data_IF_087436166654
#
_entry.id   IF_087436166654
#
_cell.length_a   1.000
_cell.length_b   1.000
_cell.length_c   1.000
_cell.angle_alpha   90.00
_cell.angle_beta   90.00
_cell.angle_gamma   90.00
#
_symmetry.space_group_name_H-M   'P 1'
#
loop_
_entity.id
_entity.type
_entity.pdbx_description
1 polymer ?
#
# COMPACT_ATOMS: atom_id res chain seq x y z
N UNK A 1 23.48 3.58 -26.03
CA UNK A 1 23.03 2.53 -25.45
C UNK A 1 24.24 1.66 -25.32
N UNK A 2 25.61 1.56 -25.73
CA UNK A 2 26.51 0.50 -25.06
C UNK A 2 26.61 0.81 -23.75
N UNK A 3 27.25 1.59 -23.48
CA UNK A 3 27.33 2.17 -21.99
C UNK A 3 26.83 1.76 -21.00
N UNK A 4 25.75 2.09 -20.89
CA UNK A 4 24.38 1.79 -19.89
C UNK A 4 24.64 -0.40 -20.44
N UNK A 5 24.29 -0.69 -21.30
CA UNK A 5 24.54 -2.58 -21.26
C UNK A 5 25.22 -2.78 -20.79
N UNK A 6 26.67 -2.54 -20.97
CA UNK A 6 27.86 -3.03 -20.18
C UNK A 6 27.66 -2.57 -18.47
N UNK A 7 27.50 -1.37 -17.91
CA UNK A 7 26.94 -0.83 -16.72
C UNK A 7 25.92 -2.03 -16.15
N UNK A 8 24.72 -2.50 -17.12
CA UNK A 8 23.91 -3.64 -16.71
C UNK A 8 24.28 -4.89 -16.68
N UNK A 9 25.12 -5.16 -17.36
CA UNK A 9 26.13 -6.69 -17.51
C UNK A 9 27.14 -6.59 -16.10
N UNK A 10 27.67 -5.50 -15.99
CA UNK A 10 28.89 -5.02 -14.41
C UNK A 10 27.56 -6.12 -13.34
N UNK A 11 26.46 -5.50 -13.01
CA UNK A 11 25.84 -5.98 -12.05
C UNK A 11 25.09 -7.36 -12.16
N UNK A 12 25.66 -8.19 -12.80
CA UNK A 12 25.28 -9.50 -13.10
C UNK A 12 26.49 -10.53 -12.82
N UNK A 13 27.92 -10.10 -12.67
CA UNK A 13 28.57 -10.23 -11.99
C UNK A 13 28.37 -10.82 -10.60
N UNK A 14 29.05 -11.91 -10.35
CA UNK A 14 28.93 -12.63 -9.07
C UNK A 14 30.07 -12.75 -8.86
N UNK A 15 30.92 -12.13 -8.01
CA UNK A 15 32.09 -12.04 -7.60
C UNK A 15 32.32 -11.04 -6.00
N UNK A 16 32.29 -11.63 -5.13
CA UNK A 16 31.84 -10.88 -4.09
C UNK A 16 33.20 -10.43 -3.29
N UNK A 17 34.44 -10.68 -3.86
CA UNK A 17 35.46 -10.08 -3.51
C UNK A 17 36.14 -8.71 -4.60
N UNK A 18 35.36 -8.93 -5.72
CA UNK A 18 35.26 -8.09 -6.62
C UNK A 18 34.32 -6.71 -6.47
N UNK A 19 33.21 -7.47 -5.84
CA UNK A 19 31.85 -6.58 -6.18
C UNK A 19 31.84 -4.58 -5.60
N UNK A 20 32.46 -4.12 -5.23
CA UNK A 20 32.95 -2.91 -4.73
C UNK A 20 33.65 -2.27 -6.59
N UNK A 21 33.94 -3.42 -6.58
CA UNK A 21 35.15 -2.35 -7.95
C UNK A 21 33.90 -2.55 -9.28
N UNK A 22 33.06 -4.11 -9.28
CA UNK A 22 31.95 -4.19 -10.08
C UNK A 22 30.92 -3.01 -10.18
N UNK A 23 30.44 -2.58 -9.16
CA UNK A 23 29.54 -1.33 -8.57
C UNK A 23 30.01 -0.45 -9.30
N UNK A 24 31.60 0.19 -8.98
CA UNK A 24 32.01 1.84 -9.10
C UNK A 24 32.24 1.25 -10.96
N UNK A 25 32.43 0.12 -11.43
CA UNK A 25 32.86 0.57 -12.63
C UNK A 25 30.97 0.54 -13.49
N UNK A 26 30.39 -0.21 -12.90
CA UNK A 26 29.01 0.03 -13.15
C UNK A 26 28.78 1.67 -13.20
N UNK A 27 28.67 1.79 -12.38
CA UNK A 27 28.74 3.50 -12.16
C UNK A 27 28.72 4.10 -13.06
N UNK A 28 30.24 4.23 -13.00
CA UNK A 28 30.59 5.14 -14.38
C UNK A 28 30.34 4.98 -15.69
N UNK A 29 30.01 3.39 -16.12
CA UNK A 29 29.06 3.13 -17.44
C UNK A 29 28.11 3.65 -17.57
N UNK A 30 27.03 3.64 -16.45
CA UNK A 30 26.11 4.38 -16.25
C UNK A 30 25.75 5.77 -16.10
N UNK A 31 26.74 6.59 -15.71
CA UNK A 31 26.76 8.06 -15.73
C UNK A 31 27.66 8.12 -17.02
N UNK A 32 28.40 7.40 -18.16
CA UNK A 32 28.85 7.85 -19.20
C UNK A 32 27.35 7.92 -19.67
N UNK A 33 26.76 7.22 -20.13
CA UNK A 33 25.38 6.46 -20.63
C UNK A 33 24.23 7.91 -20.73
N UNK A 34 24.54 8.32 -19.20
CA UNK A 34 23.25 9.14 -18.97
C UNK A 34 24.27 10.60 -19.83
N UNK A 35 25.29 10.96 -19.29
CA UNK A 35 25.68 12.24 -20.30
C UNK A 35 26.07 12.39 -21.22
N UNK A 36 26.03 11.09 -22.62
CA UNK A 36 25.91 10.91 -23.70
C UNK A 36 24.23 11.87 -24.10
N UNK A 37 23.31 11.13 -23.12
CA UNK A 37 22.11 10.80 -23.22
C UNK A 37 21.90 12.72 -23.56
N UNK A 38 22.40 13.16 -22.16
CA UNK A 38 21.93 14.41 -21.96
C UNK A 38 22.51 15.62 -22.78
N UNK A 39 23.23 15.43 -23.71
CA UNK A 39 24.58 16.37 -24.48
C UNK A 39 23.49 15.95 -25.99
N UNK A 40 22.95 15.10 -26.35
CA UNK A 40 22.06 14.35 -27.45
C UNK A 40 20.40 14.75 -27.11
N UNK A 41 20.34 15.45 -25.82
CA UNK A 41 18.63 16.02 -25.58
C UNK A 41 17.69 15.09 -25.67
N UNK A 42 18.12 13.68 -25.37
CA UNK A 42 16.94 12.50 -25.37
C UNK A 42 15.96 12.96 -24.89
N UNK A 43 16.33 13.10 -23.74
CA UNK A 43 15.17 13.54 -22.56
C UNK A 43 15.77 14.61 -21.62
N UNK A 44 14.92 15.15 -20.69
CA UNK A 44 14.60 16.39 -19.71
C UNK A 44 15.39 15.18 -18.43
N UNK A 45 16.56 15.09 -17.46
CA UNK A 45 16.42 14.31 -16.88
C UNK A 45 17.45 15.65 -15.75
N UNK A 46 18.06 15.23 -14.72
CA UNK A 46 19.10 15.88 -13.47
C UNK A 46 19.76 14.35 -14.25
N UNK A 47 21.63 15.00 -13.71
CA UNK A 47 22.31 14.17 -14.00
C UNK A 47 22.95 13.52 -12.14
N UNK A 48 23.31 12.49 -11.58
CA UNK A 48 23.65 12.21 -10.30
C UNK A 48 24.79 13.11 -10.12
N UNK A 49 24.48 13.42 -9.04
CA UNK A 49 26.11 13.75 -8.20
C UNK A 49 27.46 13.22 -8.51
N UNK A 50 28.25 13.55 -9.36
CA UNK A 50 29.95 13.16 -9.44
C UNK A 50 30.31 13.68 -7.80
N UNK A 51 30.64 12.34 -7.17
CA UNK A 51 31.46 12.83 -5.81
C UNK A 51 32.22 13.69 -5.85
N UNK A 52 32.84 14.40 -6.78
CA UNK A 52 33.85 15.47 -6.49
C UNK A 52 33.30 16.77 -6.32
N UNK A 53 32.07 16.89 -6.35
CA UNK A 53 31.48 18.28 -6.25
C UNK A 53 29.74 18.20 -4.44
N UNK A 54 30.67 17.49 -3.61
CA UNK A 54 29.32 17.98 -2.37
C UNK A 54 29.84 17.58 -1.14
N UNK A 55 30.87 18.53 -1.07
CA UNK A 55 31.05 19.08 0.30
C UNK A 55 29.92 20.42 0.73
N UNK A 56 29.10 19.92 1.75
CA UNK A 56 27.57 20.64 1.60
C UNK A 56 26.29 20.47 0.92
N UNK A 57 25.96 18.61 1.57
CA UNK A 57 24.62 18.86 1.36
C UNK A 57 24.55 17.78 2.61
N UNK A 58 24.98 17.58 3.95
CA UNK A 58 24.75 17.29 4.79
C UNK A 58 23.31 17.92 5.39
N UNK A 59 22.81 18.38 4.51
CA UNK A 59 21.10 18.93 5.55
C UNK A 59 20.24 17.55 6.24
N UNK A 60 21.17 17.49 7.29
CA UNK A 60 20.36 16.73 8.04
C UNK A 60 18.84 16.99 8.04
N UNK A 61 17.87 15.56 7.15
CA UNK A 61 16.45 15.89 7.71
C UNK A 61 16.21 15.14 8.73
N UNK A 62 16.57 15.51 10.10
CA UNK A 62 16.58 15.67 11.16
C UNK A 62 15.26 15.83 11.65
N UNK A 63 13.62 15.86 10.82
CA UNK A 63 12.88 16.57 11.56
C UNK A 63 11.84 14.95 11.99
N UNK A 64 11.91 14.57 12.80
CA UNK A 64 11.27 13.61 13.85
C UNK A 64 9.47 14.37 13.97
N UNK A 65 8.67 14.95 13.17
CA UNK A 65 7.73 15.45 13.12
C UNK A 65 6.25 15.17 11.94
N UNK A 66 5.76 14.26 13.07
CA UNK A 66 4.45 13.79 12.62
C UNK A 66 4.34 12.87 11.07
N UNK A 67 3.70 11.97 10.51
CA UNK A 67 3.47 11.24 9.22
C UNK A 67 2.48 12.51 8.40
N UNK A 68 2.96 13.04 8.06
CA UNK A 68 2.45 14.24 6.84
C UNK A 68 2.06 13.05 6.10
N UNK A 69 0.95 12.98 5.71
CA UNK A 69 -0.07 11.87 5.22
C UNK A 69 -0.08 12.40 4.10
N UNK A 70 -0.40 13.77 3.48
CA UNK A 70 0.09 14.51 2.27
C UNK A 70 1.30 14.04 1.22
N UNK A 71 2.21 14.54 2.51
CA UNK A 71 3.52 13.88 1.81
C UNK A 71 3.98 12.47 1.50
N UNK A 72 3.19 11.75 2.28
CA UNK A 72 2.98 10.14 2.37
C UNK A 72 2.45 9.88 0.46
N UNK A 73 1.11 10.29 0.76
CA UNK A 73 0.07 10.18 -0.45
C UNK A 73 0.71 10.58 -1.67
N UNK A 74 1.64 11.45 -1.66
CA UNK A 74 2.21 12.09 -2.71
C UNK A 74 3.52 11.59 -3.35
N UNK A 75 4.27 10.73 -2.29
CA UNK A 75 5.55 9.56 -2.71
C UNK A 75 4.74 8.84 -3.63
N UNK A 76 3.25 8.04 -2.59
CA UNK A 76 2.98 6.60 -3.30
C UNK A 76 2.58 7.33 -4.61
N UNK A 77 1.86 7.96 -4.71
CA UNK A 77 1.45 8.72 -6.08
C UNK A 77 2.17 8.75 -7.46
N UNK A 78 3.84 9.43 -6.89
CA UNK A 78 4.87 9.90 -7.64
C UNK A 78 5.34 8.08 -8.32
N UNK A 79 5.25 7.09 -7.38
CA UNK A 79 5.82 5.92 -7.66
C UNK A 79 4.82 5.31 -8.43
N UNK A 80 3.58 5.61 -8.20
CA UNK A 80 2.25 4.87 -9.39
C UNK A 80 2.75 5.36 -10.84
N UNK A 81 2.74 6.40 -10.56
CA UNK A 81 3.15 7.32 -12.14
C UNK A 81 4.23 7.04 -12.74
N UNK A 82 5.42 6.91 -11.97
CA UNK A 82 6.99 5.88 -13.04
C UNK A 82 6.58 4.86 -13.39
N UNK A 83 5.95 3.79 -12.58
CA UNK A 83 5.32 2.58 -12.57
C UNK A 83 4.45 2.22 -13.58
N UNK A 84 3.79 3.47 -13.79
CA UNK A 84 2.64 3.60 -15.04
C UNK A 84 3.45 3.86 -16.45
N UNK A 85 4.11 5.03 -16.30
CA UNK A 85 5.29 5.38 -17.36
C UNK A 85 6.27 4.39 -18.29
N UNK A 86 6.82 3.52 -17.13
CA UNK A 86 7.92 2.56 -17.50
C UNK A 86 6.81 1.35 -18.20
N UNK A 87 5.73 0.75 -17.49
CA UNK A 87 4.70 -0.09 -18.26
C UNK A 87 4.33 0.31 -19.74
N UNK A 88 3.86 1.67 -19.66
CA UNK A 88 3.25 1.97 -21.44
C UNK A 88 4.78 2.14 -22.22
N UNK A 89 5.93 2.85 -21.89
CA UNK A 89 6.97 2.47 -22.73
C UNK A 89 7.30 0.91 -22.83
N UNK A 90 7.27 0.23 -21.80
CA UNK A 90 7.33 -1.56 -22.32
C UNK A 90 6.39 -1.90 -23.56
N UNK A 91 5.42 -1.71 -22.99
CA UNK A 91 4.17 -2.17 -24.00
C UNK A 91 4.76 -1.44 -25.74
N UNK A 92 4.86 -0.16 -25.44
CA UNK A 92 5.44 0.47 -26.84
C UNK A 92 6.22 -0.17 -27.77
N UNK A 93 7.21 -0.37 -26.57
CA UNK A 93 8.67 -1.20 -27.25
C UNK A 93 8.14 -2.36 -27.78
N UNK A 94 7.27 -3.00 -26.91
CA UNK A 94 7.11 -4.43 -27.60
C UNK A 94 6.11 -4.44 -28.60
N UNK A 95 5.43 -3.92 -28.88
CA UNK A 95 4.28 -3.38 -29.98
C UNK A 95 5.25 -3.21 -31.09
N UNK A 96 6.48 -2.23 -31.45
CA UNK A 96 7.36 -1.55 -32.23
C UNK A 96 8.20 -2.82 -33.08
N UNK A 97 8.61 -4.20 -31.39
CA UNK A 97 10.07 -4.72 -31.53
C UNK A 97 9.77 -5.73 -33.17
N UNK A 98 8.73 -6.54 -33.20
CA UNK A 98 8.89 -7.17 -34.27
C UNK A 98 8.42 -6.95 -35.51
N UNK A 99 8.18 -5.53 -35.96
CA UNK A 99 8.32 -4.94 -37.78
C UNK A 99 9.56 -4.29 -37.22
N UNK A 100 10.16 -3.33 -36.41
CA UNK A 100 11.47 -2.99 -36.54
C UNK A 100 12.56 -4.48 -36.72
N UNK A 101 12.32 -5.53 -36.10
CA UNK A 101 13.26 -6.48 -36.31
C UNK A 101 13.33 -7.38 -37.61
N UNK A 102 11.92 -7.16 -38.26
CA UNK A 102 11.65 -7.74 -39.52
C UNK A 102 12.35 -6.66 -40.70
N UNK A 103 12.73 -5.56 -40.13
CA UNK A 103 13.13 -4.48 -41.09
C UNK A 103 11.73 -3.93 -42.23
N UNK A 104 10.59 -4.34 -41.76
CA UNK A 104 9.31 -3.81 -42.10
C UNK A 104 8.84 -2.67 -41.46
N UNK A 105 9.68 -1.85 -40.85
CA UNK A 105 8.97 -0.92 -40.34
C UNK A 105 9.68 0.28 -40.86
N UNK A 106 8.59 1.70 -41.25
CA UNK A 106 10.00 2.57 -41.69
C UNK A 106 11.26 3.17 -40.82
N UNK A 107 11.99 4.19 -41.35
CA UNK A 107 12.75 5.06 -41.01
C UNK A 107 12.09 5.27 -40.20
N UNK A 108 11.15 6.58 -39.93
CA UNK A 108 10.82 7.29 -38.75
C UNK A 108 9.75 6.08 -37.57
N UNK A 109 9.64 5.40 -37.32
CA UNK A 109 9.39 4.31 -36.93
C UNK A 109 10.59 3.53 -36.17
N UNK A 110 11.08 3.00 -37.29
CA UNK A 110 12.45 2.30 -36.63
C UNK A 110 12.99 3.62 -35.95
N UNK A 111 13.16 5.03 -36.01
CA UNK A 111 13.91 6.02 -35.01
C UNK A 111 13.23 6.53 -33.61
N UNK A 112 11.73 6.12 -33.61
CA UNK A 112 10.93 6.30 -32.76
C UNK A 112 11.15 5.32 -31.74
N UNK A 113 11.30 4.16 -31.98
CA UNK A 113 11.69 2.75 -31.64
C UNK A 113 12.78 2.82 -30.55
N UNK A 114 14.10 3.54 -31.32
CA UNK A 114 15.47 3.55 -30.75
C UNK A 114 15.66 4.84 -29.42
N UNK A 115 14.53 6.16 -30.20
CA UNK A 115 14.57 6.76 -29.13
C UNK A 115 13.72 6.61 -28.07
N UNK A 116 13.08 5.84 -28.06
CA UNK A 116 11.95 5.22 -26.58
C UNK A 116 13.16 3.75 -26.20
N UNK A 117 14.03 3.03 -26.61
CA UNK A 117 15.13 2.57 -26.25
C UNK A 117 16.00 3.45 -25.56
N UNK A 118 16.34 4.29 -25.71
CA UNK A 118 16.68 5.38 -25.08
C UNK A 118 16.83 6.14 -23.91
N UNK A 119 15.03 6.74 -24.36
CA UNK A 119 14.82 7.26 -22.91
C UNK A 119 14.38 6.17 -21.55
N UNK A 120 13.83 4.65 -22.03
CA UNK A 120 13.85 3.62 -21.37
C UNK A 120 15.13 3.21 -20.55
N UNK A 121 16.13 3.50 -21.00
CA UNK A 121 17.66 3.42 -20.67
C UNK A 121 18.12 4.53 -19.57
N UNK A 122 17.66 5.61 -19.88
CA UNK A 122 17.77 6.78 -18.89
C UNK A 122 17.04 6.40 -17.29
N UNK A 123 15.86 6.01 -17.58
CA UNK A 123 14.98 5.42 -16.48
C UNK A 123 15.50 4.49 -15.30
N UNK A 124 16.07 3.45 -16.50
CA UNK A 124 17.03 1.90 -15.56
C UNK A 124 18.30 2.54 -14.65
N UNK A 125 18.93 4.02 -15.99
CA UNK A 125 20.61 3.63 -15.40
C UNK A 125 20.21 4.80 -14.07
N UNK A 126 19.23 5.59 -14.01
CA UNK A 126 18.99 6.43 -12.60
C UNK A 126 18.67 5.73 -11.76
N UNK A 127 18.04 4.43 -12.01
CA UNK A 127 17.20 3.46 -10.87
C UNK A 127 18.36 2.81 -9.91
N UNK A 128 19.49 2.15 -11.26
CA UNK A 128 20.72 1.73 -11.17
C UNK A 128 21.48 2.58 -9.90
N UNK A 129 21.81 3.30 -10.43
CA UNK A 129 22.82 4.71 -9.69
C UNK A 129 22.63 4.90 -8.35
N UNK A 130 21.11 4.89 -7.66
CA UNK A 130 20.46 5.26 -6.80
C UNK A 130 21.16 3.78 -5.88
N UNK A 131 20.52 2.66 -6.15
CA UNK A 131 20.77 1.30 -5.65
C UNK A 131 22.36 0.77 -5.15
N UNK A 132 23.17 1.35 -6.69
CA UNK A 132 24.74 1.39 -7.04
C UNK A 132 25.27 2.36 -5.43
N UNK A 133 24.72 3.49 -5.33
CA UNK A 133 25.02 4.19 -4.34
C UNK A 133 24.84 4.03 -2.78
N UNK A 134 23.47 3.10 -2.89
CA UNK A 134 23.20 2.45 -1.49
C UNK A 134 23.79 1.43 -0.95
N UNK A 135 24.51 0.62 -1.91
CA UNK A 135 25.26 -0.62 -1.55
C UNK A 135 26.68 -0.33 -1.60
N UNK A 136 27.36 0.58 -2.41
CA UNK A 136 28.79 0.96 -2.25
C UNK A 136 28.83 1.20 -0.77
N UNK A 137 27.85 2.26 -0.25
CA UNK A 137 27.81 2.66 1.49
C UNK A 137 27.31 1.56 2.26
N UNK A 138 27.04 0.45 1.86
CA UNK A 138 27.25 -0.92 2.91
C UNK A 138 28.42 -1.19 2.76
N UNK A 139 28.78 -1.76 1.73
CA UNK A 139 29.87 -2.25 1.45
C UNK A 139 31.14 -1.79 1.98
N UNK A 140 31.44 -0.20 1.74
CA UNK A 140 32.61 0.52 2.64
C UNK A 140 32.35 0.43 4.41
N UNK A 141 30.88 1.06 4.98
CA UNK A 141 30.66 0.77 6.11
C UNK A 141 31.05 -0.74 6.78
N UNK A 142 31.26 -1.99 6.12
CA UNK A 142 31.28 -3.04 6.42
C UNK A 142 32.89 -3.50 6.42
N UNK A 143 33.87 -2.62 5.14
CA UNK A 143 35.25 -2.40 5.48
C UNK A 143 36.03 -1.82 6.34
N UNK A 144 35.44 -0.67 7.11
CA UNK A 144 35.86 -0.33 7.74
C UNK A 144 35.77 -0.77 9.49
N UNK A 145 37.15 -1.03 9.94
CA UNK A 145 37.31 -2.24 10.78
C UNK A 145 36.60 -0.99 12.11
N UNK A 146 35.22 -1.66 12.13
CA UNK A 146 34.43 -0.60 13.54
C UNK A 146 35.61 -1.06 14.84
N UNK A 147 36.12 -0.38 15.14
CA UNK A 147 37.21 -0.78 16.58
C UNK A 147 35.98 -1.02 17.58
N UNK A 148 36.91 -2.09 18.72
CA UNK A 148 35.99 -2.47 19.50
C UNK A 148 34.95 -1.57 20.48
N UNK A 149 34.19 -1.02 19.78
CA UNK A 149 33.11 0.15 20.53
C UNK A 149 31.60 -0.46 20.53
N UNK A 150 31.36 -1.90 20.31
CA UNK A 150 30.35 -2.28 20.84
C UNK A 150 30.78 -3.12 21.70
N UNK A 151 30.33 -2.46 22.97
CA UNK A 151 30.24 -2.60 23.87
C UNK A 151 28.53 -3.36 23.58
N UNK A 152 28.61 -4.51 23.71
CA UNK A 152 27.38 -5.47 23.42
C UNK A 152 26.77 -5.22 24.42
N UNK A 153 25.35 -4.44 24.35
CA UNK A 153 24.58 -3.93 24.90
C UNK A 153 23.51 -5.39 24.63
N UNK A 154 23.10 -6.90 25.27
CA UNK A 154 22.53 -7.72 25.18
C UNK A 154 21.11 -7.16 24.92
N UNK A 155 20.61 -7.93 23.78
CA UNK A 155 19.55 -7.67 23.52
C UNK A 155 19.08 -7.35 24.73
N UNK A 156 18.17 -6.11 24.91
CA UNK A 156 17.31 -6.40 26.55
C UNK A 156 16.20 -7.10 26.15
N UNK A 157 15.72 -7.83 27.02
CA UNK A 157 14.89 -8.48 26.99
C UNK A 157 13.49 -7.49 26.88
N UNK A 158 13.11 -7.63 25.23
CA UNK A 158 11.80 -6.83 25.36
C UNK A 158 11.05 -7.25 26.62
N UNK A 159 10.42 -6.33 27.13
CA UNK A 159 9.18 -7.30 28.05
C UNK A 159 8.23 -7.32 27.32
N UNK A 160 7.95 -8.63 27.67
CA UNK A 160 6.91 -9.41 27.06
C UNK A 160 5.50 -8.50 26.55
N UNK A 161 5.04 -8.40 25.36
CA UNK A 161 4.14 -7.58 24.89
C UNK A 161 3.02 -8.25 25.74
N UNK A 162 2.18 -7.74 26.50
CA UNK A 162 0.69 -7.69 26.80
C UNK A 162 -0.32 -7.87 25.54
N UNK A 163 -1.13 -8.84 25.88
CA UNK A 163 -2.11 -9.34 24.68
C UNK A 163 -2.60 -8.12 24.39
N UNK A 164 -3.26 -7.13 23.29
CA UNK A 164 -4.15 -6.69 23.38
C UNK A 164 -5.36 -6.97 22.74
N UNK A 165 -6.60 -7.38 23.24
CA UNK A 165 -7.78 -7.65 22.78
C UNK A 165 -8.12 -6.52 21.27
N UNK A 166 -8.29 -6.52 20.47
CA UNK A 166 -8.87 -5.42 19.34
C UNK A 166 -10.62 -5.83 20.37
N UNK A 167 -10.34 -4.07 20.13
CA UNK A 167 -11.77 -3.90 21.03
C UNK A 167 -13.34 -4.40 20.15
N UNK A 168 -13.33 -4.59 19.02
CA UNK A 168 -14.37 -5.28 17.91
C UNK A 168 -14.39 -6.69 18.25
N UNK A 169 -13.55 -7.69 18.59
CA UNK A 169 -13.18 -9.19 19.12
C UNK A 169 -13.94 -8.89 21.31
N UNK A 170 -13.70 -8.21 21.36
CA UNK A 170 -14.34 -7.93 22.90
C UNK A 170 -15.54 -7.73 23.15
N UNK A 171 -16.17 -6.89 22.37
CA UNK A 171 -17.76 -6.65 21.77
C UNK A 171 -17.88 -8.19 21.35
N UNK A 172 -18.09 -8.37 20.35
CA UNK A 172 -18.02 -9.89 20.08
C UNK A 172 -17.95 -10.84 20.78
N UNK A 173 -16.92 -10.83 21.38
CA UNK A 173 -16.92 -11.98 22.78
C UNK A 173 -17.82 -11.86 24.00
N UNK A 174 -18.55 -11.02 24.14
CA UNK A 174 -19.33 -10.16 25.25
C UNK A 174 -20.74 -10.10 24.87
N UNK A 175 -20.80 -10.47 22.97
CA UNK A 175 -22.44 -10.75 22.59
C UNK A 175 -22.23 -12.51 22.19
N UNK A 176 -21.63 -13.55 22.01
CA UNK A 176 -21.40 -14.28 20.88
C UNK A 176 -19.84 -15.37 22.43
N UNK A 177 -19.46 -15.14 23.34
CA UNK A 177 -18.44 -15.79 23.99
C UNK A 177 -19.21 -16.40 24.91
N UNK A 178 -18.72 -17.13 26.03
CA UNK A 178 -19.20 -18.03 26.93
C UNK A 178 -18.71 -16.76 28.26
N UNK A 179 -18.81 -15.61 28.03
CA UNK A 179 -19.27 -14.40 29.04
C UNK A 179 -20.22 -13.60 29.44
N UNK A 180 -20.80 -13.98 28.69
CA UNK A 180 -22.69 -13.83 29.40
C UNK A 180 -23.33 -14.55 30.47
N UNK A 181 -23.80 -13.49 31.90
CA UNK A 181 -24.28 -14.17 33.12
C UNK A 181 -25.36 -15.04 32.10
N UNK A 182 -25.22 -16.29 32.80
CA UNK A 182 -25.24 -17.14 32.49
C UNK A 182 -26.73 -18.01 32.26
N UNK A 183 -27.74 -17.54 31.12
CA UNK A 183 -28.87 -18.59 30.37
C UNK A 183 -29.97 -17.49 31.31
N UNK A 184 -30.95 -17.04 31.20
CA UNK A 184 -32.06 -16.70 32.02
C UNK A 184 -32.32 -17.44 33.17
N UNK A 185 -31.53 -17.35 34.81
CA UNK A 185 -31.75 -18.12 35.33
C UNK A 185 -33.26 -17.97 36.21
N UNK A 186 -34.01 -17.02 35.72
CA UNK A 186 -35.44 -17.11 36.22
C UNK A 186 -36.50 -16.43 35.11
N UNK A 187 -37.57 -17.33 35.14
CA UNK A 187 -38.77 -17.00 34.18
C UNK A 187 -39.35 -15.92 34.17
N UNK A 188 -40.34 -15.39 33.22
CA UNK A 188 -40.90 -13.93 33.51
C UNK A 188 -41.57 -14.16 34.20
N UNK A 189 -42.42 -14.88 35.08
CA UNK A 189 -43.41 -14.86 36.05
C UNK A 189 -42.50 -14.61 37.22
N UNK A 190 -41.62 -15.27 37.31
CA UNK A 190 -40.53 -15.19 38.66
C UNK A 190 -40.37 -14.01 38.69
N UNK A 191 -39.84 -13.37 37.52
CA UNK A 191 -39.55 -11.98 37.56
C UNK A 191 -40.70 -10.68 37.97
N UNK A 192 -42.13 -11.32 37.38
CA UNK A 192 -43.11 -10.04 37.92
C UNK A 192 -43.65 -10.42 39.31
N UNK A 193 -43.26 -11.52 40.02
CA UNK A 193 -43.43 -12.17 41.43
C UNK A 193 -42.54 -11.42 42.23
N UNK A 194 -41.17 -10.95 41.91
CA UNK A 194 -40.39 -10.27 43.06
C UNK A 194 -40.36 -8.73 42.58
N UNK A 195 -40.83 -8.58 41.45
CA UNK A 195 -41.08 -6.93 41.31
C UNK A 195 -42.92 -6.72 42.52
N UNK A 196 -43.55 -7.27 42.56
CA UNK A 196 -44.89 -7.31 42.86
C UNK A 196 -44.56 -7.38 44.67
N UNK A 197 -43.73 -8.61 44.66
CA UNK A 197 -43.49 -8.61 46.53
C UNK A 197 -42.51 -6.93 46.62
N UNK A 198 -41.71 -6.47 46.09
CA UNK A 198 -41.02 -4.69 45.94
C UNK A 198 -41.72 -4.00 45.87
N UNK A 199 -42.88 -4.08 45.62
CA UNK A 199 -44.26 -2.97 45.45
C UNK A 199 -43.90 -1.91 44.19
N UNK A 200 -43.11 -2.16 43.19
CA UNK A 200 -42.16 -1.72 42.23
C UNK A 200 -43.13 -1.67 40.50
N UNK A 201 -44.69 -1.77 40.71
CA UNK A 201 -44.91 -2.30 39.82
C UNK A 201 -46.65 -1.69 40.05
N UNK A 202 -47.36 -0.65 39.42
CA UNK A 202 -48.77 -0.15 39.83
C UNK A 202 -49.96 -1.35 39.16
N UNK A 203 -50.46 -1.09 40.20
CA UNK A 203 -51.90 -2.03 40.15
C UNK A 203 -52.96 -1.60 39.60
N UNK A 204 -52.34 -0.99 38.23
CA UNK A 204 -53.38 -0.48 37.15
C UNK A 204 -53.29 -1.35 35.58
N UNK A 205 -53.85 -2.98 35.73
CA UNK A 205 -53.82 -3.19 34.45
C UNK A 205 -54.98 -2.78 33.65
N UNK A 206 -54.57 -2.38 32.22
CA UNK A 206 -55.40 -1.70 31.22
C UNK A 206 -55.58 -0.36 31.55
N UNK A 207 -54.80 0.83 31.14
CA UNK A 207 -55.27 2.00 30.50
C UNK A 207 -56.31 2.27 29.74
N UNK A 208 -57.97 2.91 29.72
CA UNK A 208 -58.62 3.07 28.54
C UNK A 208 -58.13 3.69 27.81
N UNK A 209 -57.92 3.47 27.09
CA UNK A 209 -57.16 4.35 26.00
C UNK A 209 -58.41 5.04 25.16
N UNK A 210 -58.10 6.50 25.59
CA UNK A 210 -58.89 7.85 24.87
C UNK A 210 -58.86 7.62 23.35
N UNK A 211 -59.94 7.71 22.82
CA UNK A 211 -59.69 8.09 21.27
C UNK A 211 -58.44 8.60 20.40
N UNK A 212 -57.94 9.66 20.51
CA UNK A 212 -56.74 10.24 20.58
C UNK A 212 -55.08 9.70 20.48
N UNK A 213 -55.32 8.54 21.65
CA UNK A 213 -53.91 8.04 21.66
C UNK A 213 -53.88 6.53 20.93
N UNK A 214 -55.05 6.21 20.41
CA UNK A 214 -55.37 5.03 19.25
C UNK A 214 -55.02 5.79 18.22
N UNK A 215 -55.30 7.07 17.50
CA UNK A 215 -55.16 7.47 16.35
C UNK A 215 -53.83 8.07 16.55
N UNK A 216 -53.07 8.54 17.59
CA UNK A 216 -51.26 9.03 17.34
C UNK A 216 -50.75 7.55 17.24
N UNK A 217 -50.80 6.46 17.75
CA UNK A 217 -50.22 5.28 17.65
C UNK A 217 -50.32 4.76 15.92
N UNK A 218 -51.48 4.66 15.31
CA UNK A 218 -51.75 4.23 14.27
C UNK A 218 -51.11 5.43 13.20
N UNK A 219 -50.96 6.76 13.39
CA UNK A 219 -50.42 7.13 12.34
C UNK A 219 -48.49 7.12 12.29
N UNK A 220 -48.16 6.33 14.02
CA UNK A 220 -46.69 6.71 14.15
C UNK A 220 -46.80 4.93 13.54
N UNK A 221 -47.03 3.65 13.32
CA UNK A 221 -47.01 2.56 12.90
C UNK A 221 -47.23 3.07 11.33
N UNK A 222 -47.86 3.34 11.16
CA UNK A 222 -47.83 4.33 9.00
C UNK A 222 -46.64 4.63 9.00
N UNK A 223 -46.15 5.51 9.77
CA UNK A 223 -44.84 6.18 9.25
C UNK A 223 -43.54 5.15 9.49
N UNK A 224 -43.55 4.45 10.55
CA UNK A 224 -42.72 3.35 11.02
C UNK A 224 -42.57 2.01 9.89
N UNK A 225 -43.98 1.89 9.37
CA UNK A 225 -43.79 0.76 8.49
C UNK A 225 -43.45 1.51 6.70
N UNK A 226 -43.41 2.61 6.85
CA UNK A 226 -43.25 3.54 4.89
C UNK A 226 -41.47 3.70 5.40
N UNK A 227 -41.02 4.06 6.41
CA UNK A 227 -39.48 3.97 6.40
C UNK A 227 -38.82 2.57 6.57
N UNK A 228 -39.79 1.75 6.83
CA UNK A 228 -39.33 0.01 6.86
C UNK A 228 -39.12 -0.40 5.19
N UNK A 229 -40.23 0.23 4.70
CA UNK A 229 -40.27 -0.37 3.18
C UNK A 229 -39.18 0.49 1.97
N UNK A 230 -39.12 1.97 2.41
CA UNK A 230 -38.32 2.82 2.36
C UNK A 230 -36.65 2.04 2.09
N UNK A 231 -36.38 1.36 3.06
CA UNK A 231 -35.17 0.02 3.71
C UNK A 231 -35.09 -1.21 3.10
N UNK A 232 -35.87 -1.58 2.47
CA UNK A 232 -36.11 -2.69 1.76
C UNK A 232 -35.30 -3.25 0.79
N UNK A 233 -35.47 -1.30 -0.18
CA UNK A 233 -34.40 -1.94 -1.14
C UNK A 233 -33.37 -1.64 -0.98
N UNK A 234 -32.80 -0.85 0.29
CA UNK A 234 -31.52 -0.58 0.73
C UNK A 234 -31.09 -1.97 1.54
N UNK A 235 -31.89 -2.66 1.97
CA UNK A 235 -31.54 -4.37 2.09
C UNK A 235 -31.63 -5.15 1.24
N UNK A 236 -32.15 -5.32 -0.10
CA UNK A 236 -31.82 -5.99 -1.41
C UNK A 236 -30.80 -5.61 -1.98
N UNK A 237 -30.76 -4.24 -2.16
CA UNK A 237 -29.16 -3.51 -2.31
C UNK A 237 -27.82 -4.29 -1.73
N UNK A 238 -28.03 -4.63 -0.66
CA UNK A 238 -26.94 -4.91 0.53
C UNK A 238 -26.64 -6.57 -0.07
N UNK A 239 -28.10 -7.03 -0.24
CA UNK A 239 -27.76 -8.64 -0.35
C UNK A 239 -27.31 -8.74 -1.99
N UNK A 240 -27.68 -8.13 -3.01
CA UNK A 240 -27.08 -8.12 -4.00
C UNK A 240 -25.69 -7.90 -4.39
N UNK A 241 -25.43 -6.84 -4.02
CA UNK A 241 -23.89 -6.94 -3.21
C UNK A 241 -22.76 -7.58 -2.69
N UNK A 242 -23.60 -8.54 -1.74
CA UNK A 242 -22.49 -9.51 -1.12
C UNK A 242 -22.49 -10.42 -2.20
N UNK A 243 -23.86 -11.45 -2.91
CA UNK A 243 -23.90 -12.26 -3.71
C UNK A 243 -22.77 -12.11 -5.09
N UNK A 244 -23.01 -10.54 -5.64
CA UNK A 244 -21.86 -10.34 -6.25
C UNK A 244 -20.40 -10.60 -5.58
N UNK A 245 -19.95 -10.34 -4.28
CA UNK A 245 -18.76 -10.38 -4.10
C UNK A 245 -18.30 -11.63 -4.47
N UNK A 246 -19.29 -12.59 -3.64
CA UNK A 246 -19.07 -14.29 -3.69
C UNK A 246 -18.77 -14.64 -5.10
N UNK A 247 -19.67 -14.30 -6.28
CA UNK A 247 -19.25 -14.54 -7.75
C UNK A 247 -18.44 -13.94 -8.05
N UNK A 248 -17.73 -12.98 -7.75
CA UNK A 248 -16.33 -12.10 -8.40
C UNK A 248 -15.10 -12.18 -7.12
N UNK A 249 -14.26 -12.93 -6.90
CA UNK A 249 -13.21 -12.97 -5.84
C UNK A 249 -12.19 -12.01 -6.40
N UNK A 250 -11.76 -11.25 -5.80
CA UNK A 250 -10.75 -10.13 -5.67
C UNK A 250 -9.28 -10.98 -6.63
N UNK A 251 -9.33 -10.57 -7.59
CA UNK A 251 -8.26 -10.47 -8.60
C UNK A 251 -8.25 -11.72 -9.80
N UNK A 252 -9.60 -11.89 -9.68
CA UNK A 252 -10.40 -12.37 -11.27
C UNK A 252 -9.73 -11.70 -12.65
N UNK A 253 -9.48 -10.14 -12.44
CA UNK A 253 -9.01 -9.97 -13.73
C UNK A 253 -7.30 -9.74 -13.67
N UNK A 254 -6.42 -10.23 -12.98
CA UNK A 254 -5.13 -9.85 -13.09
C UNK A 254 -4.38 -10.99 -13.10
N UNK A 255 -4.42 -11.99 -14.24
CA UNK A 255 -4.42 -13.43 -14.50
C UNK A 255 -2.95 -13.38 -15.20
N UNK A 256 -2.83 -12.22 -16.13
CA UNK A 256 -1.74 -12.22 -16.77
C UNK A 256 -0.10 -11.26 -16.05
N UNK A 257 -0.27 -11.21 -14.98
CA UNK A 257 1.27 -10.50 -14.57
C UNK A 257 1.52 -11.32 -12.78
N UNK A 258 1.07 -12.41 -13.10
CA UNK A 258 1.73 -13.45 -12.33
C UNK A 258 3.19 -14.21 -12.70
N UNK A 259 3.91 -13.31 -12.25
CA UNK A 259 5.50 -13.28 -12.45
C UNK A 259 6.32 -12.06 -12.23
#
# INVERSE_FOLDING_TARGET
MVPALQGALALKQVNPSKRLDDLQWAREHFLIYLTQCQHYHVAEFELPKTKNNSAESNTASSSMAHPNLVAMASQRQAKIERYKQKKEMEHRLSAMKAAVESGEADDEHVREYYLLHLRRWISISLEEIDSIDQEIKILREKDTPKEASASGSTPQARPPMKPFILTRNAAQAKVFGAGYPSLPSMTVNDWYDQHRKVGALPDQGIPKTTSEVRRAAQQQDEREQKEEEDDEEALQRAREWDDWKDTHPRGYGNRQNMG
#
